data_IF_651166841220
#
_entry.id   IF_651166841220
#
_cell.length_a   1.000
_cell.length_b   1.000
_cell.length_c   1.000
_cell.angle_alpha   90.00
_cell.angle_beta   90.00
_cell.angle_gamma   90.00
#
_symmetry.space_group_name_H-M   'P 1'
#
loop_
_entity.id
_entity.type
_entity.pdbx_description
1 polymer ?
#
# COMPACT_ATOMS: atom_id res chain seq x y z
N UNK A 1 4.15 4.10 24.33
CA UNK A 1 3.36 3.04 23.10
C UNK A 1 1.87 2.96 23.81
N UNK A 2 1.01 3.76 23.17
CA UNK A 2 -0.60 3.62 23.63
C UNK A 2 -1.30 2.44 23.33
N UNK A 3 -1.80 1.82 24.13
CA UNK A 3 -2.65 0.69 23.71
C UNK A 3 -3.72 0.57 23.53
N UNK A 4 -4.65 1.99 23.42
CA UNK A 4 -5.41 1.99 22.37
C UNK A 4 -5.03 2.63 21.20
N UNK A 5 -5.45 2.18 20.72
CA UNK A 5 -5.56 2.88 18.68
C UNK A 5 -6.76 2.42 17.98
N UNK A 6 -7.11 3.98 17.92
CA UNK A 6 -8.28 4.54 16.61
C UNK A 6 -7.92 4.17 15.08
N UNK A 7 -8.44 3.18 14.64
CA UNK A 7 -8.53 3.06 13.42
C UNK A 7 -9.84 3.56 12.65
N UNK A 8 -9.74 4.36 11.40
CA UNK A 8 -10.59 5.83 10.72
C UNK A 8 -11.44 3.98 10.08
N UNK A 9 -12.23 4.91 9.37
CA UNK A 9 -13.64 4.03 8.75
C UNK A 9 -12.90 3.64 7.49
N UNK A 10 -12.06 4.39 6.88
CA UNK A 10 -10.88 4.06 5.40
C UNK A 10 -10.09 3.52 5.25
N UNK A 11 -9.44 3.20 7.15
CA UNK A 11 -8.35 2.35 6.92
C UNK A 11 -8.57 0.88 7.52
N UNK A 12 -7.71 0.16 7.72
CA UNK A 12 -8.05 -1.00 8.14
C UNK A 12 -6.53 -1.89 8.76
N UNK A 13 -6.74 -2.15 10.48
CA UNK A 13 -5.50 -2.77 11.00
C UNK A 13 -5.18 -3.84 10.55
N UNK A 14 -3.66 -4.20 10.41
CA UNK A 14 -3.38 -5.08 9.96
C UNK A 14 -2.61 -5.68 10.99
N UNK A 15 -2.87 -6.51 12.23
CA UNK A 15 -2.70 -6.88 13.70
C UNK A 15 -1.89 -7.99 13.23
N UNK A 16 -0.27 -8.20 13.87
CA UNK A 16 1.01 -8.71 13.95
C UNK A 16 1.39 -9.18 15.60
N UNK A 17 1.16 -10.75 16.07
CA UNK A 17 1.29 -10.89 17.46
C UNK A 17 2.29 -11.89 17.58
N UNK A 18 3.41 -10.76 18.41
CA UNK A 18 4.94 -11.86 18.85
C UNK A 18 5.18 -11.94 16.86
N UNK A 19 5.08 -11.42 15.90
CA UNK A 19 6.14 -11.59 14.79
C UNK A 19 4.78 -12.83 13.88
N UNK A 20 3.54 -13.08 14.23
CA UNK A 20 2.58 -14.06 13.31
C UNK A 20 1.71 -13.41 12.58
N UNK A 21 1.36 -12.74 11.43
CA UNK A 21 -0.17 -12.73 11.20
C UNK A 21 -1.45 -13.19 12.03
N UNK A 22 -2.22 -12.27 12.50
CA UNK A 22 -3.36 -12.51 12.91
C UNK A 22 -4.54 -12.10 11.89
N UNK A 23 -4.21 -10.90 11.41
CA UNK A 23 -5.12 -10.94 10.19
C UNK A 23 -5.23 -8.98 10.41
N UNK A 24 -6.40 -8.85 9.12
CA UNK A 24 -6.83 -7.29 8.77
C UNK A 24 -8.14 -7.27 9.87
N UNK A 25 -7.85 -6.15 10.81
CA UNK A 25 -9.17 -5.33 11.36
C UNK A 25 -10.32 -4.31 10.26
N UNK A 26 -11.35 -4.60 10.52
CA UNK A 26 -12.11 -3.19 10.36
C UNK A 26 -11.82 -2.27 11.22
N UNK A 27 -12.88 -0.90 11.02
CA UNK A 27 -12.54 0.20 11.29
C UNK A 27 -12.78 0.16 12.97
N UNK A 28 -12.52 1.03 13.64
CA UNK A 28 -12.70 1.51 14.99
C UNK A 28 -11.42 1.13 16.16
N UNK A 29 -12.24 0.89 17.51
CA UNK A 29 -11.23 1.25 18.51
C UNK A 29 -10.68 -0.24 18.82
N UNK A 30 -9.65 -0.02 18.95
CA UNK A 30 -8.42 -1.26 18.89
C UNK A 30 -7.61 -1.28 20.29
N UNK A 31 -7.86 -2.09 20.92
CA UNK A 31 -6.79 -2.35 22.35
C UNK A 31 -5.90 -3.18 21.80
N UNK A 32 -4.56 -2.50 21.93
CA UNK A 32 -3.48 -3.81 21.72
C UNK A 32 -2.55 -3.87 22.59
N UNK A 33 -2.11 -4.96 22.90
CA UNK A 33 -1.46 -5.81 24.02
C UNK A 33 0.46 -4.59 24.15
N UNK A 34 0.57 -3.83 24.79
CA UNK A 34 1.79 -3.26 24.19
C UNK A 34 2.93 -4.17 24.31
N UNK A 35 4.22 -4.27 23.63
CA UNK A 35 5.41 -5.50 23.41
C UNK A 35 4.93 -6.80 22.86
N UNK A 36 3.47 -7.26 22.94
CA UNK A 36 3.13 -8.87 22.18
C UNK A 36 2.27 -8.78 20.75
N UNK A 37 1.63 -7.29 20.70
CA UNK A 37 0.84 -6.83 19.31
C UNK A 37 1.44 -6.00 19.15
N UNK A 38 1.37 -5.92 17.16
CA UNK A 38 1.60 -4.74 16.56
C UNK A 38 0.96 -4.59 15.36
N UNK A 39 0.04 -3.11 15.47
CA UNK A 39 -0.79 -3.00 13.85
C UNK A 39 -0.15 -2.18 13.51
N UNK A 40 -0.23 -2.12 11.98
CA UNK A 40 0.22 -1.45 11.05
C UNK A 40 -0.98 -1.12 10.43
N UNK A 41 -1.32 0.16 10.34
CA UNK A 41 -2.86 0.91 9.22
C UNK A 41 -2.12 0.89 8.45
N UNK A 42 -3.24 0.15 7.00
CA UNK A 42 -3.68 0.38 5.48
C UNK A 42 -4.60 1.61 5.04
N UNK A 43 -4.42 2.26 4.38
CA UNK A 43 -5.21 2.76 3.82
C UNK A 43 -5.74 2.23 2.66
N UNK A 44 -7.25 2.21 2.34
CA UNK A 44 -8.39 1.71 1.76
C UNK A 44 -8.57 2.46 0.35
N UNK A 45 -8.38 4.24 0.49
CA UNK A 45 -8.77 5.09 -0.67
C UNK A 45 -7.40 5.00 -1.74
N UNK A 46 -8.56 5.35 -3.07
CA UNK A 46 -7.75 5.81 -4.32
C UNK A 46 -6.57 6.86 -4.13
N UNK A 47 -5.09 6.58 -4.14
CA UNK A 47 -4.12 6.75 -4.23
C UNK A 47 -3.54 7.26 -5.61
N UNK A 48 -3.45 8.06 -5.61
CA UNK A 48 -2.77 8.80 -6.71
C UNK A 48 -1.35 9.15 -6.87
N UNK A 49 -0.55 8.46 -8.04
CA UNK A 49 0.43 8.19 -8.31
C UNK A 49 0.96 8.88 -9.39
N UNK A 50 2.29 9.54 -9.81
CA UNK A 50 2.63 10.33 -10.75
C UNK A 50 3.92 9.40 -11.04
N UNK A 51 4.02 9.01 -12.19
CA UNK A 51 5.40 8.48 -13.26
C UNK A 51 5.96 9.22 -13.55
N UNK A 52 7.43 8.72 -13.34
CA UNK A 52 8.14 9.60 -14.02
C UNK A 52 8.32 9.13 -15.49
N UNK A 53 8.72 10.31 -16.04
CA UNK A 53 8.72 10.32 -17.60
C UNK A 53 9.58 9.29 -18.11
N UNK A 54 8.89 8.39 -19.11
CA UNK A 54 10.17 7.42 -19.77
C UNK A 54 10.02 7.86 -21.19
N UNK A 55 11.23 7.53 -22.22
CA UNK A 55 11.47 7.63 -23.24
C UNK A 55 11.52 6.49 -24.09
N UNK A 56 10.41 6.71 -25.01
CA UNK A 56 10.43 5.19 -25.78
C UNK A 56 10.28 5.52 -26.99
N UNK A 57 10.78 4.40 -28.18
CA UNK A 57 10.94 4.84 -29.37
C UNK A 57 9.79 3.86 -30.17
N UNK A 58 8.81 4.62 -30.58
CA UNK A 58 8.04 4.31 -31.33
C UNK A 58 8.27 3.57 -32.68
N UNK A 59 7.14 2.66 -33.48
CA UNK A 59 7.22 1.43 -34.63
C UNK A 59 7.95 2.41 -35.77
N UNK A 60 7.33 3.91 -35.69
CA UNK A 60 8.71 4.70 -36.75
C UNK A 60 9.64 5.14 -36.67
N UNK A 61 10.17 4.87 -35.57
CA UNK A 61 11.56 5.35 -35.14
C UNK A 61 11.94 6.92 -34.70
N UNK A 62 10.67 7.66 -34.06
CA UNK A 62 10.47 8.51 -33.61
C UNK A 62 11.05 8.27 -31.73
N UNK A 63 11.88 9.33 -30.74
CA UNK A 63 11.63 9.24 -29.63
C UNK A 63 11.15 10.07 -29.38
N UNK A 64 9.81 9.71 -27.96
CA UNK A 64 9.17 10.18 -27.24
C UNK A 64 8.79 10.17 -25.97
N UNK A 65 8.52 11.39 -25.43
CA UNK A 65 8.64 11.30 -24.10
C UNK A 65 7.26 11.22 -23.34
N UNK A 66 6.24 9.99 -22.71
CA UNK A 66 5.16 9.73 -22.14
C UNK A 66 5.17 9.64 -20.71
N UNK A 67 4.08 10.96 -19.89
CA UNK A 67 4.17 10.43 -18.69
C UNK A 67 2.95 10.11 -18.62
N UNK A 68 2.21 9.79 -16.99
CA UNK A 68 0.96 8.91 -16.80
C UNK A 68 0.89 9.06 -14.84
N UNK A 69 -0.07 8.69 -15.32
CA UNK A 69 -0.42 9.42 -13.77
C UNK A 69 -1.22 7.86 -13.40
N UNK A 70 -1.17 6.86 -12.12
CA UNK A 70 -2.15 6.17 -11.88
C UNK A 70 -2.83 6.04 -10.21
N UNK A 71 -4.12 5.85 -11.18
CA UNK A 71 -5.20 5.78 -9.60
C UNK A 71 -5.32 4.15 -9.35
N UNK A 72 -4.98 3.70 -7.66
CA UNK A 72 -5.18 2.57 -7.26
C UNK A 72 -5.67 2.23 -5.90
N UNK A 73 -6.22 1.31 -5.44
CA UNK A 73 -6.37 1.12 -4.18
C UNK A 73 -6.15 0.16 -3.58
N UNK A 74 -6.07 0.00 -2.18
CA UNK A 74 -5.54 -1.74 -1.19
C UNK A 74 -6.95 -2.30 -1.57
N UNK A 75 -7.19 -3.22 -2.25
CA UNK A 75 -7.94 -4.56 -1.85
C UNK A 75 -7.66 -5.40 -0.82
N UNK A 76 -6.66 -6.07 -0.83
CA UNK A 76 -6.69 -6.71 0.56
C UNK A 76 -5.50 -6.25 1.12
N UNK A 77 -5.43 -5.57 2.68
CA UNK A 77 -4.43 -4.81 3.21
C UNK A 77 -3.72 -5.89 3.82
N UNK A 78 -3.67 -6.86 4.02
CA UNK A 78 -3.05 -8.21 4.47
C UNK A 78 -2.37 -8.40 3.79
N UNK A 79 -2.19 -8.62 2.21
CA UNK A 79 -1.29 -9.06 1.17
C UNK A 79 -0.64 -7.72 0.92
N UNK A 80 -0.59 -6.64 0.85
CA UNK A 80 0.08 -5.48 0.42
C UNK A 80 0.76 -5.17 2.05
N UNK A 81 0.44 -5.77 2.74
CA UNK A 81 1.85 -5.52 4.35
C UNK A 81 2.93 -6.79 4.24
N UNK A 82 2.16 -7.96 3.97
CA UNK A 82 3.09 -9.12 4.37
C UNK A 82 4.04 -9.47 3.06
N UNK A 83 2.59 -9.48 1.74
CA UNK A 83 3.82 -10.12 0.30
C UNK A 83 4.69 -8.95 0.08
N UNK A 84 4.82 -7.65 0.39
CA UNK A 84 5.30 -6.76 -0.38
C UNK A 84 5.87 -5.84 0.88
N UNK A 85 7.43 -5.25 0.46
CA UNK A 85 7.65 -4.10 1.29
C UNK A 85 7.31 -3.05 0.98
N UNK A 86 6.91 -2.67 0.24
CA UNK A 86 6.27 -1.54 0.03
C UNK A 86 5.66 -1.58 -1.71
N UNK A 87 4.30 -1.63 -1.48
CA UNK A 87 3.19 -1.80 -2.67
C UNK A 87 3.40 -0.68 -3.08
N UNK A 88 3.48 0.38 -2.89
CA UNK A 88 3.43 2.03 -3.67
C UNK A 88 4.66 1.85 -4.33
N UNK A 89 5.82 1.62 -4.20
CA UNK A 89 6.97 1.39 -5.01
C UNK A 89 6.98 0.28 -5.80
N UNK A 90 6.83 -1.01 -5.74
CA UNK A 90 6.28 -1.67 -6.41
C UNK A 90 5.57 -0.98 -7.80
N UNK A 91 4.38 -0.76 -7.29
CA UNK A 91 3.16 -0.62 -8.41
C UNK A 91 3.65 0.38 -9.24
N UNK A 92 4.43 0.99 -8.40
CA UNK A 92 5.66 2.26 -9.99
C UNK A 92 6.31 1.88 -10.76
N UNK A 93 7.23 0.66 -10.24
CA UNK A 93 8.11 -0.21 -11.01
C UNK A 93 7.52 -0.97 -11.73
N UNK A 94 6.28 -1.35 -11.75
CA UNK A 94 5.63 -2.44 -12.85
C UNK A 94 4.78 -1.80 -13.59
N UNK A 95 4.63 -0.50 -13.45
CA UNK A 95 4.14 0.66 -14.19
C UNK A 95 4.94 1.14 -14.55
N UNK A 96 6.39 1.65 -14.17
CA UNK A 96 6.94 2.02 -15.54
C UNK A 96 7.73 0.65 -16.12
N UNK A 97 7.43 -0.23 -16.70
CA UNK A 97 7.63 -1.47 -17.44
C UNK A 97 6.24 -2.07 -18.29
N UNK A 98 5.59 -1.16 -18.16
CA UNK A 98 4.02 -1.47 -18.78
C UNK A 98 3.89 -0.73 -20.09
#
# INVERSE_FOLDING_TARGET
MNAVRVVQEYERGVIFRLGRLVGARGPGLFFLIPGVERMVKVDLRVITMDVPSQEAITRDNVTVKVNAVIYFKVVNPENAVVKVLNFVQATSLIAQTT
#
